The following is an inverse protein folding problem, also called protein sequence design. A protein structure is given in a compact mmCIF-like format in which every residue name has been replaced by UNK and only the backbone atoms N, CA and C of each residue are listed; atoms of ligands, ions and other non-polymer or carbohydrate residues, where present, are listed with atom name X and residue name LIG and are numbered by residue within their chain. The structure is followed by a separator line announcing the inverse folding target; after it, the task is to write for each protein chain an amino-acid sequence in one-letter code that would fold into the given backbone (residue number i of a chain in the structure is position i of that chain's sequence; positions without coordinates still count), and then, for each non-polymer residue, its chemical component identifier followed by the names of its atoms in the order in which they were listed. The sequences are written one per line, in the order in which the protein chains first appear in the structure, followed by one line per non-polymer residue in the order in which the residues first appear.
data_IF_080099348860
#
_entry.id   IF_080099348860
#
_cell.length_a   1.000
_cell.length_b   1.000
_cell.length_c   1.000
_cell.angle_alpha   90.00
_cell.angle_beta   90.00
_cell.angle_gamma   90.00
#
_symmetry.space_group_name_H-M   'P 1'
#
loop_
_entity.id
_entity.type
_entity.pdbx_description
1 polymer ?
#
# COMPACT_ATOMS: atom_id res chain seq x y z
N UNK A 1 -16.96 -9.01 0.46
CA UNK A 1 -16.84 -9.26 -0.66
C UNK A 1 -17.69 -9.00 -1.53
N UNK A 2 -18.89 -8.73 -1.56
CA UNK A 2 -19.48 -8.05 -2.63
C UNK A 2 -18.92 -6.98 -2.87
N UNK A 3 -18.28 -5.97 -2.27
CA UNK A 3 -17.94 -4.78 -3.19
C UNK A 3 -16.70 -5.22 -4.19
N UNK A 4 -15.84 -6.39 -3.72
CA UNK A 4 -14.99 -7.21 -4.84
C UNK A 4 -15.55 -7.66 -5.99
N UNK A 5 -17.17 -7.82 -5.93
CA UNK A 5 -17.88 -8.32 -6.98
C UNK A 5 -18.35 -7.24 -7.61
N UNK A 6 -18.49 -6.79 -7.45
CA UNK A 6 -19.40 -5.09 -8.27
C UNK A 6 -19.00 -3.95 -8.19
N UNK A 7 -18.09 -3.34 -7.38
CA UNK A 7 -17.32 -1.99 -7.51
C UNK A 7 -16.35 -1.93 -7.47
N UNK A 8 -15.07 -3.08 -6.32
CA UNK A 8 -14.05 -2.97 -6.67
C UNK A 8 -13.79 -4.27 -7.97
N UNK A 9 -14.47 -3.96 -9.00
CA UNK A 9 -14.54 -5.74 -9.76
C UNK A 9 -13.55 -5.49 -10.59
N UNK A 10 -11.69 -6.17 -10.20
CA UNK A 10 -10.45 -5.82 -10.54
C UNK A 10 -10.33 -7.05 -12.16
N UNK A 11 -10.03 -6.65 -13.61
CA UNK A 11 -10.14 -7.13 -14.31
C UNK A 11 -9.23 -8.78 -14.26
N UNK A 12 -8.26 -8.54 -13.58
CA UNK A 12 -7.28 -9.42 -14.00
C UNK A 12 -7.07 -10.40 -12.72
N UNK A 13 -7.61 -10.43 -11.72
CA UNK A 13 -7.57 -11.60 -10.86
C UNK A 13 -9.43 -11.93 -10.36
N UNK A 14 -9.66 -12.97 -9.76
CA UNK A 14 -11.38 -13.27 -8.98
C UNK A 14 -10.78 -12.48 -7.86
N UNK A 15 -12.43 -12.12 -7.41
CA UNK A 15 -12.73 -11.17 -6.62
C UNK A 15 -12.88 -11.84 -5.34
N UNK A 16 -12.61 -13.15 -5.04
CA UNK A 16 -12.42 -14.03 -4.14
C UNK A 16 -11.22 -13.47 -3.57
N UNK A 17 -9.97 -13.91 -4.76
CA UNK A 17 -8.85 -13.89 -4.05
C UNK A 17 -8.33 -12.23 -4.15
N UNK A 18 -8.83 -11.16 -5.02
CA UNK A 18 -8.70 -9.95 -4.67
C UNK A 18 -8.65 -9.13 -3.43
N UNK A 19 -9.93 -9.51 -2.44
CA UNK A 19 -10.62 -9.47 -1.42
C UNK A 19 -9.42 -9.95 -0.06
N UNK A 20 -9.27 -11.13 -0.50
CA UNK A 20 -8.13 -11.35 0.57
C UNK A 20 -6.79 -10.83 0.42
N UNK A 21 -6.59 -11.05 -0.99
CA UNK A 21 -5.29 -10.19 -0.77
C UNK A 21 -5.26 -8.22 -0.49
N UNK A 22 -6.33 -7.85 -0.70
CA UNK A 22 -6.79 -6.63 -0.54
C UNK A 22 -6.40 -6.19 1.05
N UNK A 23 -7.21 -7.30 1.68
CA UNK A 23 -7.26 -7.38 3.51
C UNK A 23 -5.72 -7.51 4.10
N UNK A 24 -5.29 -8.65 3.67
CA UNK A 24 -4.29 -9.05 4.13
C UNK A 24 -3.18 -7.59 3.33
N UNK A 25 -2.96 -6.84 2.53
CA UNK A 25 -1.83 -5.55 2.35
C UNK A 25 -2.39 -4.35 2.93
N UNK A 26 -4.15 -4.36 3.58
CA UNK A 26 -4.94 -2.96 4.09
C UNK A 26 -3.76 -3.06 5.32
N UNK A 27 -3.46 -4.17 5.86
CA UNK A 27 -3.29 -3.98 7.44
C UNK A 27 -1.87 -4.22 7.81
N UNK A 28 -1.27 -5.28 6.70
CA UNK A 28 0.09 -5.59 6.95
C UNK A 28 1.19 -4.60 6.96
N UNK A 29 0.63 -4.21 5.71
CA UNK A 29 1.78 -2.71 5.57
C UNK A 29 1.70 -1.71 5.96
N UNK A 30 0.68 -1.00 6.46
CA UNK A 30 1.01 -0.05 7.60
C UNK A 30 1.53 0.06 8.69
N UNK A 31 0.67 -1.54 9.14
CA UNK A 31 1.81 -2.00 11.06
C UNK A 31 3.07 -1.95 10.72
N UNK A 32 3.37 -2.78 9.76
CA UNK A 32 5.31 -2.98 8.75
C UNK A 32 5.76 -1.71 8.83
N UNK A 33 5.23 -0.47 8.10
CA UNK A 33 5.75 0.83 8.30
C UNK A 33 5.32 1.72 9.36
N UNK A 34 4.54 2.02 10.15
CA UNK A 34 4.14 2.52 11.50
C UNK A 34 5.64 2.09 12.50
N UNK A 35 5.60 0.85 12.11
CA UNK A 35 6.82 0.10 13.01
C UNK A 35 8.34 0.52 12.62
N UNK A 36 8.34 1.00 11.46
CA UNK A 36 9.70 1.27 10.34
C UNK A 36 10.30 -0.08 10.18
N UNK A 37 9.45 -0.84 10.10
CA UNK A 37 10.23 -2.56 9.81
C UNK A 37 9.92 -2.97 8.36
N UNK A 38 10.95 -3.34 7.05
CA UNK A 38 10.73 -3.10 6.04
C UNK A 38 10.85 -2.00 5.54
N UNK A 39 10.52 -0.83 5.79
CA UNK A 39 9.81 0.35 5.65
C UNK A 39 10.01 0.40 3.89
N UNK A 40 10.78 0.36 3.13
CA UNK A 40 10.98 0.22 1.69
C UNK A 40 9.77 0.06 1.47
N UNK A 41 10.03 -1.54 1.56
CA UNK A 41 9.14 -2.45 1.01
C UNK A 41 7.73 -2.51 1.56
N UNK A 42 7.09 -2.18 2.09
CA UNK A 42 6.12 -1.65 3.41
C UNK A 42 5.07 -0.38 2.38
N UNK A 43 6.05 0.85 2.68
CA UNK A 43 5.83 1.94 1.41
C UNK A 43 5.71 1.52 -0.10
N UNK A 44 6.39 0.84 -0.36
CA UNK A 44 6.33 0.10 -2.06
C UNK A 44 5.09 -0.72 -1.82
N UNK A 45 4.45 -1.57 -1.00
CA UNK A 45 3.44 -1.99 -1.09
C UNK A 45 2.13 -1.48 -1.19
N UNK A 46 2.53 -0.48 0.01
CA UNK A 46 0.82 0.23 -0.47
C UNK A 46 0.82 1.43 -1.21
N UNK A 47 2.46 1.77 -1.71
CA UNK A 47 2.22 2.36 -3.35
C UNK A 47 1.53 1.71 -4.10
N UNK A 48 1.72 0.82 -4.56
CA UNK A 48 1.10 -0.39 -5.41
C UNK A 48 -0.18 -0.53 -4.86
N UNK A 49 -0.73 -0.87 -4.13
CA UNK A 49 -2.42 -1.05 -3.84
C UNK A 49 -3.42 0.22 -4.11
N UNK A 50 -2.09 1.51 -3.82
CA UNK A 50 -2.66 2.73 -4.69
C UNK A 50 -3.10 2.90 -5.87
N UNK A 51 -2.22 2.47 -6.54
CA UNK A 51 -1.90 2.45 -8.04
C UNK A 51 -2.90 1.81 -8.63
N UNK A 52 -3.47 0.53 -7.85
CA UNK A 52 -4.69 -0.33 -8.16
C UNK A 52 -6.19 -0.32 -7.93
N UNK A 53 -5.94 0.94 -6.86
CA UNK A 53 -6.83 1.47 -6.32
C UNK A 53 -7.66 2.89 -7.35
N UNK A 54 -6.68 3.62 -8.20
CA UNK A 54 -6.20 4.26 -8.65
C UNK A 54 -6.54 3.95 -10.59
N UNK A 55 -6.33 3.10 -10.56
CA UNK A 55 -5.87 2.99 -12.21
C UNK A 55 -7.78 2.48 -11.96
N UNK A 56 -8.11 1.07 -11.38
CA UNK A 56 -9.22 0.45 -11.22
C UNK A 56 -10.14 0.22 -10.53
N UNK A 57 -10.25 1.43 -9.77
CA UNK A 57 -11.64 1.07 -8.65
C UNK A 57 -12.15 2.54 -8.94
N UNK A 58 -11.35 3.52 -8.21
CA UNK A 58 -11.75 5.22 -8.42
C UNK A 58 -10.47 6.17 -9.18
N UNK A 59 -11.04 6.20 -10.43
CA UNK A 59 -9.79 6.69 -11.13
C UNK A 59 -10.26 8.16 -11.10
N UNK A 60 -11.16 8.87 -10.57
CA UNK A 60 -11.10 10.41 -10.29
C UNK A 60 -10.87 10.75 -9.12
N UNK A 61 -10.12 9.96 -8.02
CA UNK A 61 -9.77 10.13 -6.77
C UNK A 61 -8.34 10.84 -6.99
N UNK A 62 -7.91 11.20 -8.03
CA UNK A 62 -6.04 11.68 -7.73
C UNK A 62 -5.52 12.65 -6.65
N UNK A 63 -6.55 13.54 -6.51
CA UNK A 63 -6.22 14.74 -5.39
C UNK A 63 -5.94 13.66 -4.31
N UNK A 64 -6.66 12.89 -3.60
CA UNK A 64 -6.49 11.51 -2.67
C UNK A 64 -5.03 11.11 -2.82
N UNK A 65 -5.05 10.49 -4.05
CA UNK A 65 -4.19 8.77 -4.35
C UNK A 65 -2.69 9.81 -4.51
N UNK A 66 -2.47 10.94 -5.16
CA UNK A 66 -0.98 11.92 -5.28
C UNK A 66 -0.63 12.07 -3.90
N UNK A 67 -1.23 12.57 -2.94
CA UNK A 67 -0.66 13.03 -1.81
C UNK A 67 -0.59 11.76 -1.18
N UNK A 68 -0.85 10.70 -0.91
CA UNK A 68 -0.71 9.67 -0.77
C UNK A 68 0.92 8.98 -1.14
N UNK A 69 0.81 8.73 -2.49
CA UNK A 69 1.84 8.27 -3.33
C UNK A 69 2.97 9.09 -3.05
N UNK A 70 2.81 10.30 -3.59
CA UNK A 70 4.18 11.43 -2.55
C UNK A 70 4.59 11.09 -1.37
N UNK A 71 4.06 11.10 -0.18
CA UNK A 71 4.20 10.46 0.79
C UNK A 71 4.87 9.18 1.13
N UNK A 72 4.39 8.25 0.45
CA UNK A 72 4.92 7.32 0.28
C UNK A 72 6.42 6.54 -0.59
N UNK A 73 6.45 7.85 -1.87
CA UNK A 73 8.05 7.87 -2.63
C UNK A 73 8.84 8.44 -1.53
N UNK A 74 8.37 9.20 -0.42
CA UNK A 74 9.39 10.18 0.10
C UNK A 74 10.12 8.99 1.20
N UNK A 75 9.08 8.09 1.45
CA UNK A 75 9.62 6.87 2.44
C UNK A 75 10.30 6.03 1.46
N UNK A 76 9.68 5.45 0.15
CA UNK A 76 10.84 4.81 -0.36
C UNK A 76 11.97 4.74 -0.84
N UNK A 77 12.22 6.61 -0.98
CA UNK A 77 13.49 7.14 -1.55
C UNK A 77 14.18 7.56 -0.23
N UNK A 78 13.79 7.79 0.82
CA UNK A 78 14.51 8.24 1.85
C UNK A 78 14.92 7.06 3.31
N UNK A 79 13.70 6.09 3.22
CA UNK A 79 13.62 5.13 4.45
C UNK A 79 12.46 5.86 6.03
N UNK A 80 12.09 5.03 6.62
CA UNK A 80 11.86 5.63 7.55
C UNK A 80 12.29 6.27 9.18
N UNK A 81 13.20 6.68 8.71
CA UNK A 81 14.53 7.51 9.37
C UNK A 81 15.16 7.03 10.56
N UNK A 82 15.32 7.26 11.63
CA UNK A 82 16.39 7.49 12.50
C UNK A 82 16.05 6.62 13.96
N UNK A 83 14.88 6.44 14.31
CA UNK A 83 13.57 6.05 14.84
C UNK A 83 13.25 4.54 14.35
N UNK A 84 13.43 3.75 13.37
CA UNK A 84 12.73 2.77 12.48
C UNK A 84 13.18 1.56 13.28
N UNK A 85 12.44 0.67 13.02
CA UNK A 85 13.07 -1.12 13.55
C UNK A 85 13.82 -1.77 12.72
N UNK A 86 13.94 -1.13 11.32
CA UNK A 86 14.98 -1.11 10.43
C UNK A 86 16.64 -0.99 10.77
N UNK A 87 16.59 0.30 11.21
CA UNK A 87 17.71 0.98 11.95
C UNK A 87 18.41 0.02 12.99
N UNK A 88 17.50 -0.34 14.05
CA UNK A 88 17.84 -1.00 15.58
C UNK A 88 17.90 -2.76 15.02
N UNK A 89 17.00 -2.75 14.10
CA UNK A 89 17.16 -4.77 13.35
C UNK A 89 19.26 -4.59 12.09
N UNK A 90 19.41 -3.25 12.26
CA UNK A 90 20.60 -3.17 10.76
C UNK A 90 19.85 -2.95 9.31
N UNK A 91 19.28 -3.44 9.13
CA UNK A 91 18.30 -3.20 7.72
C UNK A 91 18.59 -2.40 6.67
N UNK A 92 19.03 -0.96 7.15
CA UNK A 92 19.21 0.10 6.60
C UNK A 92 20.22 1.07 7.57
#
# INVERSE_FOLDING_TARGET
MELFKTEYALPLIPYDIAAHLATFAEHTFPVLLVLGLLSRFAASGLLFMTLIIEIFVYPDAWPTHLIWGGLLLMVISRGAGKWSLDRVLGLV
#
